data_IF_915175445592
#
_entry.id   IF_915175445592
#
_cell.length_a   1.000
_cell.length_b   1.000
_cell.length_c   1.000
_cell.angle_alpha   90.00
_cell.angle_beta   90.00
_cell.angle_gamma   90.00
#
_symmetry.space_group_name_H-M   'P 1'
#
loop_
_entity.id
_entity.type
_entity.pdbx_description
1 polymer ?
#
# COMPACT_ATOMS: atom_id res chain seq x y z
N UNK A 1 -35.50 17.97 -54.94
CA UNK A 1 -34.09 18.30 -55.36
C UNK A 1 -33.43 18.12 -54.02
N UNK A 2 -32.67 16.66 -53.36
CA UNK A 2 -32.03 16.70 -52.82
C UNK A 2 -31.75 17.60 -51.13
N UNK A 3 -31.59 16.99 -50.08
CA UNK A 3 -31.56 17.04 -49.03
C UNK A 3 -30.09 16.54 -49.09
N UNK A 4 -28.64 17.42 -48.36
CA UNK A 4 -27.64 17.23 -48.03
C UNK A 4 -27.38 17.20 -46.69
N UNK A 5 -26.96 15.59 -46.52
CA UNK A 5 -26.46 15.62 -44.94
C UNK A 5 -25.28 16.50 -44.27
N UNK A 6 -25.47 16.91 -42.98
CA UNK A 6 -24.12 16.69 -42.42
C UNK A 6 -23.47 16.57 -40.86
N UNK A 7 -22.73 15.71 -41.40
CA UNK A 7 -22.20 14.62 -40.37
C UNK A 7 -21.61 15.22 -39.34
N UNK A 8 -21.62 14.67 -37.89
CA UNK A 8 -21.00 15.56 -36.92
C UNK A 8 -19.60 14.92 -36.82
N UNK A 9 -18.59 15.54 -36.02
CA UNK A 9 -17.29 15.61 -36.03
C UNK A 9 -16.87 14.74 -35.00
N UNK A 10 -16.05 13.56 -35.67
CA UNK A 10 -14.75 12.66 -35.00
C UNK A 10 -13.98 13.19 -33.60
N UNK A 11 -13.98 12.23 -32.49
CA UNK A 11 -12.78 12.24 -31.74
C UNK A 11 -12.44 11.42 -31.46
N UNK A 12 -11.06 12.39 -32.03
CA UNK A 12 -9.51 11.31 -31.32
C UNK A 12 -8.98 11.24 -30.22
N UNK A 13 -9.71 10.26 -30.15
CA UNK A 13 -9.17 9.57 -28.29
C UNK A 13 -7.21 9.04 -28.49
N UNK A 14 -6.67 9.84 -27.94
CA UNK A 14 -4.94 9.57 -27.89
C UNK A 14 -5.16 9.15 -26.62
N UNK A 15 -5.18 7.36 -27.17
CA UNK A 15 -4.64 6.68 -25.79
C UNK A 15 -2.97 6.41 -25.49
N UNK A 16 -3.20 6.86 -24.36
CA UNK A 16 -1.74 7.18 -23.61
C UNK A 16 -1.30 5.80 -23.34
N UNK A 17 -0.56 5.04 -23.97
CA UNK A 17 0.06 3.66 -23.56
C UNK A 17 0.72 3.80 -22.44
N UNK A 18 0.46 3.49 -20.98
CA UNK A 18 1.21 3.37 -19.96
C UNK A 18 2.19 2.39 -20.05
N UNK A 19 3.59 2.39 -20.30
CA UNK A 19 4.42 1.28 -20.27
C UNK A 19 4.66 0.91 -18.96
N UNK A 20 3.81 0.06 -18.45
CA UNK A 20 4.21 -1.35 -17.20
C UNK A 20 5.32 -1.35 -17.40
N UNK A 21 6.84 -0.94 -16.87
CA UNK A 21 7.95 -1.94 -17.13
C UNK A 21 7.63 -2.95 -15.96
N UNK A 22 7.76 -4.32 -16.35
CA UNK A 22 7.84 -5.57 -15.48
C UNK A 22 8.91 -5.93 -14.78
N UNK A 23 9.33 -5.29 -13.23
CA UNK A 23 9.91 -5.21 -12.84
C UNK A 23 10.05 -5.50 -10.77
N UNK A 24 8.87 -6.53 -11.14
CA UNK A 24 8.47 -6.39 -9.67
C UNK A 24 9.29 -8.19 -9.59
N UNK A 25 10.30 -8.82 -8.66
CA UNK A 25 10.25 -10.47 -8.52
C UNK A 25 9.04 -10.63 -8.45
N UNK A 26 7.93 -10.23 -7.90
CA UNK A 26 7.24 -11.01 -7.75
C UNK A 26 5.84 -11.09 -9.01
N UNK A 27 6.05 -10.43 -9.62
CA UNK A 27 5.40 -10.63 -11.06
C UNK A 27 6.47 -11.38 -12.01
N UNK A 28 7.82 -11.75 -11.90
CA UNK A 28 8.23 -12.99 -12.31
C UNK A 28 7.81 -14.22 -11.98
N UNK A 29 8.11 -13.83 -10.19
CA UNK A 29 7.48 -14.87 -9.69
C UNK A 29 6.16 -15.74 -9.64
N UNK A 30 5.54 -15.05 -10.38
CA UNK A 30 3.85 -15.29 -10.66
C UNK A 30 3.69 -15.66 -12.31
N UNK A 31 4.82 -15.67 -12.80
CA UNK A 31 4.67 -16.08 -14.27
C UNK A 31 3.97 -14.74 -14.75
N UNK A 32 3.81 -13.99 -13.79
CA UNK A 32 2.85 -12.48 -15.12
C UNK A 32 3.87 -11.92 -16.26
N UNK A 33 4.93 -12.12 -16.53
CA UNK A 33 5.60 -11.44 -17.06
C UNK A 33 5.38 -11.59 -18.64
N UNK A 34 5.06 -13.20 -19.25
CA UNK A 34 4.99 -13.64 -20.07
C UNK A 34 3.16 -13.49 -20.75
N UNK A 35 2.72 -12.48 -20.12
CA UNK A 35 1.14 -12.31 -20.46
C UNK A 35 1.09 -11.20 -21.32
N UNK A 36 1.88 -11.26 -22.10
CA UNK A 36 2.11 -9.50 -23.32
C UNK A 36 0.95 -9.60 -24.50
N UNK A 37 0.53 -11.26 -24.44
CA UNK A 37 -0.59 -11.39 -24.93
C UNK A 37 -2.77 -10.69 -24.10
N UNK A 38 -3.07 -10.05 -24.82
CA UNK A 38 -4.07 -9.93 -24.28
C UNK A 38 -5.02 -11.01 -24.74
N UNK A 39 -5.82 -11.61 -24.19
CA UNK A 39 -6.78 -12.96 -24.61
C UNK A 39 -7.16 -12.12 -25.34
N UNK A 40 -7.54 -13.07 -26.48
CA UNK A 40 -8.34 -12.72 -27.28
C UNK A 40 -9.51 -12.88 -26.84
N UNK A 41 -10.72 -12.45 -25.99
CA UNK A 41 -11.46 -12.42 -25.38
C UNK A 41 -12.43 -12.04 -26.73
N UNK A 42 -12.93 -13.14 -27.14
CA UNK A 42 -14.01 -13.78 -27.91
C UNK A 42 -15.44 -13.66 -27.11
N UNK A 43 -15.43 -12.37 -26.91
CA UNK A 43 -16.80 -12.31 -26.33
C UNK A 43 -18.22 -13.17 -26.78
N UNK A 44 -18.24 -14.77 -25.52
CA UNK A 44 -19.31 -15.67 -26.10
C UNK A 44 -20.18 -14.72 -25.16
N UNK A 45 -20.94 -14.35 -25.85
CA UNK A 45 -22.61 -13.68 -24.55
C UNK A 45 -22.23 -15.37 -23.79
N UNK A 46 -22.81 -15.32 -22.52
CA UNK A 46 -22.70 -16.63 -22.04
C UNK A 46 -24.45 -16.15 -21.70
N UNK A 47 -25.03 -17.33 -22.10
CA UNK A 47 -26.31 -17.43 -21.81
C UNK A 47 -26.45 -17.80 -19.93
N UNK A 48 -27.44 -17.27 -19.43
CA UNK A 48 -27.30 -17.35 -17.41
C UNK A 48 -27.47 -18.45 -17.08
N UNK A 49 -27.79 -19.31 -18.28
CA UNK A 49 -27.99 -20.60 -17.04
C UNK A 49 -26.92 -21.86 -17.27
N UNK A 50 -26.20 -22.81 -16.36
CA UNK A 50 -25.33 -23.99 -16.42
C UNK A 50 -23.76 -23.79 -16.72
N UNK A 51 -23.36 -23.47 -15.53
CA UNK A 51 -22.46 -24.53 -15.05
C UNK A 51 -22.21 -24.70 -13.40
N UNK A 52 -22.47 -25.85 -13.13
CA UNK A 52 -22.14 -26.22 -11.46
C UNK A 52 -20.97 -26.98 -11.91
N UNK A 53 -19.65 -26.22 -12.43
CA UNK A 53 -18.81 -27.25 -12.78
C UNK A 53 -18.01 -27.05 -11.57
N UNK A 54 -17.70 -27.96 -11.06
CA UNK A 54 -16.77 -27.86 -10.03
C UNK A 54 -15.72 -27.20 -9.93
N UNK A 55 -15.46 -26.21 -8.71
CA UNK A 55 -13.36 -25.11 -8.92
C UNK A 55 -12.51 -26.26 -9.44
N UNK A 56 -11.70 -26.17 -10.41
CA UNK A 56 -10.44 -26.63 -9.85
C UNK A 56 -9.39 -26.62 -9.32
N UNK A 57 -8.80 -27.49 -8.62
CA UNK A 57 -7.75 -27.24 -7.28
C UNK A 57 -6.26 -26.55 -7.53
N UNK A 58 -6.52 -25.86 -8.93
CA UNK A 58 -5.04 -25.22 -9.07
C UNK A 58 -4.70 -23.80 -8.46
N UNK A 59 -3.75 -23.88 -8.58
CA UNK A 59 -3.69 -22.40 -7.20
C UNK A 59 -3.43 -20.82 -8.01
N UNK A 60 -4.05 -20.55 -9.36
CA UNK A 60 -3.84 -19.42 -9.89
C UNK A 60 -4.90 -19.29 -10.53
N UNK A 61 -5.72 -17.92 -10.36
CA UNK A 61 -6.83 -17.85 -10.79
C UNK A 61 -6.68 -16.23 -11.51
N UNK A 62 -7.17 -15.47 -12.73
CA UNK A 62 -6.99 -14.13 -13.39
C UNK A 62 -8.15 -14.28 -14.21
N UNK A 63 -8.83 -12.93 -13.67
CA UNK A 63 -10.47 -12.35 -13.91
C UNK A 63 -11.37 -13.98 -14.46
N UNK A 64 -11.44 -14.58 -13.10
CA UNK A 64 -12.38 -15.30 -13.22
C UNK A 64 -11.90 -16.81 -14.14
N UNK A 65 -10.84 -16.76 -14.43
CA UNK A 65 -10.34 -17.99 -15.47
C UNK A 65 -8.90 -18.40 -14.40
N UNK A 66 -9.01 -20.13 -14.47
CA UNK A 66 -7.63 -20.70 -14.10
C UNK A 66 -6.16 -20.58 -15.53
N UNK A 67 -5.35 -20.17 -14.17
CA UNK A 67 -4.65 -19.87 -15.45
C UNK A 67 -4.11 -21.41 -16.00
N UNK A 68 -4.21 -22.62 -15.79
CA UNK A 68 -3.63 -23.74 -15.80
C UNK A 68 -4.60 -24.66 -16.84
N UNK A 69 -5.56 -24.24 -16.30
CA UNK A 69 -6.51 -25.58 -16.96
C UNK A 69 -7.78 -24.42 -18.05
N UNK A 70 -7.79 -22.83 -17.83
CA UNK A 70 -8.84 -22.81 -18.24
C UNK A 70 -10.15 -22.49 -18.39
N UNK A 71 -10.52 -23.05 -16.99
CA UNK A 71 -11.84 -23.43 -16.87
C UNK A 71 -12.18 -22.32 -16.07
N UNK A 72 -13.80 -21.14 -16.30
CA UNK A 72 -14.64 -20.54 -15.19
C UNK A 72 -14.53 -20.79 -13.64
N UNK A 73 -13.71 -20.24 -13.14
CA UNK A 73 -13.72 -20.04 -11.44
C UNK A 73 -14.89 -19.04 -10.64
N UNK A 74 -15.46 -19.55 -9.21
CA UNK A 74 -16.03 -19.08 -9.18
C UNK A 74 -15.70 -17.50 -8.62
N UNK A 75 -15.92 -16.93 -8.43
CA UNK A 75 -15.67 -15.25 -7.54
C UNK A 75 -15.11 -15.01 -6.32
N UNK A 76 -15.33 -15.91 -5.59
CA UNK A 76 -15.36 -15.90 -4.01
C UNK A 76 -13.84 -17.08 -4.07
N UNK A 77 -13.35 -17.59 -4.84
CA UNK A 77 -12.19 -18.57 -5.23
C UNK A 77 -10.80 -17.73 -4.69
N UNK A 78 -10.33 -18.78 -3.95
CA UNK A 78 -8.86 -17.81 -3.18
C UNK A 78 -9.46 -16.55 -2.73
N UNK A 79 -7.66 -16.01 -2.32
CA UNK A 79 -7.85 -14.31 -2.02
C UNK A 79 -7.27 -13.61 -2.89
N UNK A 80 -8.07 -12.59 -3.16
CA UNK A 80 -7.95 -11.21 -4.34
C UNK A 80 -6.74 -10.57 -3.96
N UNK A 81 -5.51 -10.20 -5.42
CA UNK A 81 -4.10 -9.87 -5.22
C UNK A 81 -4.56 -8.44 -6.13
N UNK A 82 -5.54 -7.68 -6.10
CA UNK A 82 -5.46 -7.00 -7.27
C UNK A 82 -4.81 -5.78 -7.33
N UNK A 83 -4.29 -5.45 -6.00
CA UNK A 83 -3.05 -4.39 -5.72
C UNK A 83 -1.86 -5.06 -6.91
N UNK A 84 -1.78 -6.21 -6.99
CA UNK A 84 -0.33 -6.63 -7.77
C UNK A 84 -1.01 -6.60 -9.51
N UNK A 85 -1.89 -7.30 -9.74
CA UNK A 85 -2.58 -7.64 -10.96
C UNK A 85 -3.98 -7.68 -10.92
N UNK A 86 -4.53 -7.12 -11.63
CA UNK A 86 -6.07 -6.69 -11.51
C UNK A 86 -6.86 -8.20 -12.20
N UNK A 87 -7.55 -8.77 -11.31
CA UNK A 87 -8.33 -10.17 -10.99
C UNK A 87 -7.44 -10.62 -10.66
N UNK A 88 -6.61 -11.11 -9.94
CA UNK A 88 -5.32 -12.07 -9.55
C UNK A 88 -5.83 -12.46 -8.18
N UNK A 89 -5.96 -14.05 -8.50
CA UNK A 89 -6.46 -14.61 -7.29
C UNK A 89 -5.81 -15.84 -7.30
N UNK A 90 -5.26 -16.28 -5.52
CA UNK A 90 -4.99 -16.95 -5.29
C UNK A 90 -5.33 -17.95 -4.22
N UNK A 91 -5.19 -19.52 -4.29
CA UNK A 91 -5.47 -20.26 -3.13
C UNK A 91 -4.63 -19.98 -2.01
N UNK A 92 -4.94 -20.49 -0.52
CA UNK A 92 -4.08 -20.85 0.65
C UNK A 92 -2.40 -21.00 0.86
N UNK A 93 -2.86 -22.18 0.38
CA UNK A 93 -1.46 -23.26 -0.27
C UNK A 93 -0.71 -22.19 -0.93
N UNK A 94 -1.07 -22.03 -2.19
CA UNK A 94 -0.03 -21.20 -3.06
C UNK A 94 0.07 -19.81 -2.19
N UNK A 95 -0.42 -19.05 -1.43
CA UNK A 95 0.58 -17.96 -0.87
C UNK A 95 1.11 -18.59 0.66
N UNK A 96 0.58 -19.40 1.18
CA UNK A 96 1.73 -19.86 1.91
C UNK A 96 3.39 -20.24 1.42
N UNK A 97 3.16 -20.98 0.38
CA UNK A 97 4.16 -21.33 -0.52
C UNK A 97 5.02 -19.90 -1.12
N UNK A 98 4.19 -18.74 -1.01
CA UNK A 98 5.23 -18.05 -1.49
C UNK A 98 5.38 -17.01 -0.86
N UNK A 99 4.82 -16.75 0.55
CA UNK A 99 5.34 -16.30 1.66
C UNK A 99 6.58 -16.86 2.17
N UNK A 100 6.82 -17.72 2.64
CA UNK A 100 7.91 -19.02 2.59
C UNK A 100 8.76 -18.78 1.09
N UNK A 101 8.78 -18.96 0.16
CA UNK A 101 10.03 -18.28 -1.11
C UNK A 101 10.19 -17.36 -0.79
N UNK A 102 9.87 -16.02 -0.74
CA UNK A 102 9.72 -13.99 -0.65
C UNK A 102 10.46 -14.00 0.54
N UNK A 103 10.15 -14.77 1.72
CA UNK A 103 10.80 -14.38 3.00
C UNK A 103 12.80 -14.93 2.80
N UNK A 104 12.42 -16.81 2.32
CA UNK A 104 13.86 -16.83 2.23
C UNK A 104 15.08 -16.41 1.30
N UNK A 105 14.10 -15.95 0.70
CA UNK A 105 15.11 -14.69 -0.41
C UNK A 105 15.35 -13.45 0.26
N UNK A 106 14.25 -13.01 0.82
CA UNK A 106 14.67 -11.57 1.38
C UNK A 106 15.87 -12.46 2.59
N UNK A 107 15.29 -13.08 3.41
CA UNK A 107 16.84 -13.30 4.22
C UNK A 107 17.96 -13.60 3.57
N UNK A 108 18.10 -13.97 2.40
CA UNK A 108 19.18 -14.48 2.05
C UNK A 108 20.06 -13.10 1.80
N UNK A 109 19.74 -12.12 1.64
CA UNK A 109 19.34 -10.96 0.94
C UNK A 109 19.99 -9.60 2.45
N UNK A 110 20.07 -10.55 3.69
CA UNK A 110 19.79 -9.43 5.04
C UNK A 110 18.32 -8.53 5.05
N UNK A 111 17.33 -9.06 4.76
CA UNK A 111 16.34 -7.97 4.78
C UNK A 111 15.27 -9.30 5.86
N UNK A 112 13.88 -7.96 5.76
CA UNK A 112 12.73 -8.44 6.18
C UNK A 112 12.14 -7.63 5.57
N UNK A 113 10.22 -7.77 6.05
CA UNK A 113 9.77 -7.08 5.72
C UNK A 113 9.07 -6.14 6.50
N UNK A 114 8.37 -4.72 5.90
CA UNK A 114 8.04 -3.82 6.63
C UNK A 114 6.33 -3.42 5.95
N UNK A 115 5.86 -3.38 7.20
CA UNK A 115 3.85 -2.81 6.88
C UNK A 115 3.85 -1.96 7.18
N UNK A 116 3.87 -0.80 6.60
CA UNK A 116 3.46 0.87 7.14
C UNK A 116 2.15 0.99 6.45
N UNK A 117 1.10 1.32 7.79
CA UNK A 117 0.02 2.39 7.70
C UNK A 117 0.65 4.12 6.60
N UNK A 118 -0.35 4.90 6.41
CA UNK A 118 -0.10 6.46 6.20
C UNK A 118 -1.16 6.50 7.17
N UNK A 119 -2.00 6.92 7.24
CA UNK A 119 -2.56 8.18 7.73
C UNK A 119 -2.69 8.51 9.26
N UNK A 120 -2.21 9.07 10.32
CA UNK A 120 -1.39 9.66 11.22
C UNK A 120 0.00 9.01 11.31
N UNK A 121 0.65 7.47 10.77
CA UNK A 121 0.95 6.98 10.85
C UNK A 121 2.55 7.96 10.24
N UNK A 122 2.69 8.00 8.58
CA UNK A 122 3.57 8.59 8.06
C UNK A 122 3.18 9.92 7.24
N UNK A 123 2.18 10.57 7.75
CA UNK A 123 1.34 11.75 7.37
C UNK A 123 0.43 12.07 7.51
N UNK A 124 -0.15 13.00 7.75
CA UNK A 124 -1.58 13.49 7.97
C UNK A 124 -2.20 14.15 6.58
N UNK A 125 -3.61 13.92 6.71
CA UNK A 125 -4.27 14.50 5.47
C UNK A 125 -5.98 14.92 5.98
N UNK A 126 -6.25 16.35 5.29
CA UNK A 126 -7.08 17.04 5.73
C UNK A 126 -7.65 17.89 4.60
N UNK A 127 -9.25 17.88 4.62
CA UNK A 127 -9.75 18.40 3.77
C UNK A 127 -10.08 19.86 3.73
N UNK A 128 -9.78 20.66 2.70
CA UNK A 128 -9.56 22.25 2.65
C UNK A 128 -11.33 22.51 3.21
N UNK A 129 -12.53 22.16 3.29
CA UNK A 129 -13.07 22.65 3.80
C UNK A 129 -13.65 22.50 5.63
N UNK A 130 -12.78 21.52 6.17
CA UNK A 130 -12.61 21.64 7.74
C UNK A 130 -11.15 22.51 8.34
N UNK A 131 -10.81 22.99 7.29
CA UNK A 131 -9.62 23.66 7.48
C UNK A 131 -10.04 24.41 8.58
N UNK A 132 -9.36 24.93 9.98
CA UNK A 132 -9.68 26.25 10.83
C UNK A 132 -9.16 27.45 10.32
N UNK A 133 -9.56 28.35 10.94
CA UNK A 133 -8.91 30.21 9.91
C UNK A 133 -7.32 29.65 10.73
N UNK A 134 -7.27 29.51 11.55
CA UNK A 134 -5.50 29.60 12.09
C UNK A 134 -5.04 28.70 10.84
N UNK A 135 -5.64 27.96 10.42
CA UNK A 135 -4.73 26.60 9.39
C UNK A 135 -4.72 27.66 7.74
N UNK A 136 -5.42 28.22 7.86
CA UNK A 136 -6.05 28.73 6.27
C UNK A 136 -4.43 29.27 5.72
N UNK A 137 -3.63 29.83 6.29
CA UNK A 137 -2.31 30.31 5.78
C UNK A 137 -1.19 28.89 4.70
N UNK A 138 -2.14 28.07 5.00
CA UNK A 138 -0.95 26.87 4.53
C UNK A 138 -1.79 26.97 3.41
N UNK A 139 -2.77 27.30 2.36
CA UNK A 139 -3.50 27.65 1.37
C UNK A 139 -2.39 28.14 0.62
N UNK A 140 -1.79 29.53 1.02
CA UNK A 140 -1.04 30.30 0.49
C UNK A 140 0.32 29.86 0.22
N UNK A 141 0.50 28.81 1.19
CA UNK A 141 1.93 28.12 0.92
C UNK A 141 1.98 27.05 -0.02
N UNK A 142 0.94 26.57 -0.75
CA UNK A 142 0.63 25.38 -1.54
C UNK A 142 1.10 26.19 -3.53
N UNK A 143 0.96 27.34 -3.28
CA UNK A 143 1.14 28.26 -4.86
C UNK A 143 2.21 28.88 -4.39
N UNK A 144 2.92 28.94 -3.77
CA UNK A 144 4.74 29.15 -3.53
C UNK A 144 5.43 27.75 -3.18
N UNK A 145 6.01 27.26 -4.07
CA UNK A 145 6.81 26.01 -3.71
C UNK A 145 7.50 26.43 -2.12
N UNK A 146 7.05 25.84 -1.09
CA UNK A 146 6.88 26.23 0.35
C UNK A 146 8.45 25.24 0.63
N UNK A 147 9.63 26.11 0.92
CA UNK A 147 11.03 25.36 1.15
C UNK A 147 11.57 24.01 1.71
N UNK A 148 10.54 23.11 2.26
CA UNK A 148 10.36 21.71 2.91
C UNK A 148 9.79 20.44 2.03
N UNK A 149 9.48 21.15 0.92
CA UNK A 149 9.09 19.97 0.20
C UNK A 149 7.98 18.67 0.81
N UNK A 150 7.20 18.73 2.06
CA UNK A 150 6.65 18.19 2.77
C UNK A 150 5.26 18.38 3.05
N UNK A 151 4.63 19.59 2.21
CA UNK A 151 3.04 19.73 2.31
C UNK A 151 2.38 19.93 0.55
N UNK A 152 1.67 19.08 0.22
CA UNK A 152 0.91 18.66 -1.50
C UNK A 152 -0.40 19.06 -0.57
N UNK A 153 -0.99 19.47 -1.93
CA UNK A 153 -2.63 19.17 -2.63
C UNK A 153 -2.68 18.42 -3.48
N UNK A 154 -4.20 17.41 -2.96
CA UNK A 154 -4.43 16.30 -3.41
C UNK A 154 -5.61 16.78 -4.06
N UNK A 155 -5.96 16.53 -5.37
CA UNK A 155 -6.97 16.79 -6.33
C UNK A 155 -7.57 18.35 -5.69
N UNK A 156 -6.92 19.49 -5.26
CA UNK A 156 -7.35 20.75 -5.21
C UNK A 156 -8.56 20.88 -3.45
N UNK A 157 -8.60 19.66 -3.34
CA UNK A 157 -9.76 19.39 -1.78
C UNK A 157 -8.71 19.22 -0.56
N UNK A 158 -7.94 18.53 -0.83
CA UNK A 158 -7.21 18.14 0.37
C UNK A 158 -5.63 18.27 0.67
N UNK A 159 -5.14 19.03 1.64
CA UNK A 159 -3.51 18.66 1.86
C UNK A 159 -3.50 17.76 2.36
N UNK A 160 -2.29 17.52 2.17
CA UNK A 160 -1.33 16.25 2.99
C UNK A 160 0.18 17.06 3.19
N UNK A 161 -0.11 16.57 4.71
CA UNK A 161 1.32 16.86 5.26
C UNK A 161 2.26 15.49 5.45
N UNK A 162 3.27 15.62 5.03
CA UNK A 162 4.38 14.53 5.44
C UNK A 162 4.65 14.40 6.79
N UNK A 163 4.85 13.53 7.68
CA UNK A 163 5.73 13.53 8.50
C UNK A 163 6.87 13.62 8.73
N UNK A 164 7.91 14.79 9.50
CA UNK A 164 8.94 14.97 9.37
C UNK A 164 9.90 13.51 9.84
N UNK A 165 10.87 13.67 9.05
CA UNK A 165 11.83 12.47 8.76
C UNK A 165 11.50 11.47 7.72
N UNK A 166 10.19 11.23 7.27
CA UNK A 166 9.56 10.60 6.15
C UNK A 166 10.23 9.55 5.23
N UNK A 167 10.77 10.70 4.72
CA UNK A 167 11.63 10.49 3.10
C UNK A 167 13.20 9.28 3.53
N UNK A 168 13.79 10.51 4.76
CA UNK A 168 14.99 9.37 5.18
C UNK A 168 14.86 8.25 6.00
N UNK A 169 13.66 8.18 6.62
CA UNK A 169 13.11 6.85 7.41
C UNK A 169 12.58 5.85 6.26
N UNK A 170 11.93 6.02 4.97
CA UNK A 170 11.86 5.09 4.08
C UNK A 170 13.26 4.87 3.21
N UNK A 171 13.79 5.56 2.69
CA UNK A 171 15.47 5.72 2.44
C UNK A 171 15.91 4.60 2.98
N UNK A 172 16.05 4.58 4.40
CA UNK A 172 17.32 4.09 5.13
C UNK A 172 16.37 2.55 5.51
N UNK A 173 15.45 2.68 5.77
CA UNK A 173 14.37 1.03 6.68
C UNK A 173 14.53 0.42 4.84
N UNK A 174 14.65 0.50 3.75
CA UNK A 174 14.73 0.61 2.21
C UNK A 174 15.70 -1.18 2.04
N UNK A 175 16.77 -0.63 2.73
CA UNK A 175 18.19 -1.09 2.88
C UNK A 175 17.74 -2.33 3.49
N UNK A 176 17.18 -2.34 4.97
CA UNK A 176 16.77 -3.50 5.95
C UNK A 176 15.75 -4.47 5.36
N UNK A 177 15.06 -3.56 4.34
CA UNK A 177 13.56 -4.22 4.68
C UNK A 177 12.55 -4.22 3.29
N UNK A 178 12.16 -4.85 2.57
CA UNK A 178 11.17 -4.98 1.62
C UNK A 178 9.64 -4.33 2.05
N UNK A 179 9.58 -2.87 1.56
CA UNK A 179 8.33 -2.23 2.37
C UNK A 179 7.20 -2.50 1.85
N UNK A 180 6.05 -1.96 2.25
CA UNK A 180 4.39 -2.71 1.76
C UNK A 180 3.89 -1.54 2.44
N UNK A 181 2.74 -0.74 1.91
CA UNK A 181 1.85 -0.14 2.39
C UNK A 181 1.01 -0.77 2.57
N UNK A 182 0.43 -0.38 3.70
CA UNK A 182 -0.95 -1.34 4.04
C UNK A 182 -2.25 -0.05 5.19
N UNK A 183 -3.38 0.25 4.21
CA UNK A 183 -3.97 1.62 4.29
C UNK A 183 -5.37 1.32 4.27
N UNK A 184 -6.31 2.29 5.35
CA UNK A 184 -7.71 1.90 5.09
C UNK A 184 -7.98 2.97 4.19
N UNK A 185 -7.29 3.74 3.58
CA UNK A 185 -7.62 4.54 2.59
C UNK A 185 -8.15 3.94 1.62
N UNK A 186 -9.06 4.45 0.37
CA UNK A 186 -9.13 4.52 -1.01
C UNK A 186 -7.86 3.68 -1.76
N UNK A 187 -7.61 2.94 -3.21
CA UNK A 187 -6.78 2.57 -3.60
C UNK A 187 -6.31 3.78 -4.22
N UNK A 188 -7.16 4.65 -4.94
CA UNK A 188 -6.65 5.88 -5.50
C UNK A 188 -5.68 6.94 -4.80
N UNK A 189 -6.68 7.30 -3.05
CA UNK A 189 -5.72 8.22 -2.34
C UNK A 189 -4.44 7.16 -2.09
N UNK A 190 -4.04 6.05 -1.71
CA UNK A 190 -3.03 5.63 -1.66
C UNK A 190 -2.02 5.36 -2.85
N UNK A 191 -2.14 5.32 -3.72
CA UNK A 191 -1.17 5.68 -4.96
C UNK A 191 -0.97 7.06 -4.98
N UNK A 192 -2.03 7.84 -5.05
CA UNK A 192 -1.64 9.35 -4.74
C UNK A 192 -0.40 9.82 -3.88
N UNK A 193 -0.52 9.08 -2.86
CA UNK A 193 0.47 9.43 -1.52
C UNK A 193 1.29 9.54 -1.51
N UNK A 194 1.30 8.23 -1.72
CA UNK A 194 2.90 6.95 -3.06
C UNK A 194 3.33 8.46 -3.60
N UNK A 195 3.10 8.54 -4.38
CA UNK A 195 3.84 9.42 -5.17
C UNK A 195 4.55 10.30 -4.66
N UNK A 196 3.66 11.31 -3.26
CA UNK A 196 4.60 12.32 -2.41
C UNK A 196 5.19 11.67 -2.02
N UNK A 197 5.65 10.66 -0.95
CA UNK A 197 6.54 10.43 -0.56
C UNK A 197 7.68 8.92 -0.98
N UNK A 198 7.19 8.86 -2.42
CA UNK A 198 8.32 7.95 -3.27
C UNK A 198 8.02 8.35 -4.76
N UNK A 199 8.26 9.89 -5.22
CA UNK A 199 8.22 10.36 -6.31
C UNK A 199 8.94 9.60 -7.50
N UNK A 200 10.22 8.86 -7.13
CA UNK A 200 11.21 7.78 -8.19
C UNK A 200 10.47 6.47 -8.15
N UNK A 201 9.87 6.27 -7.34
CA UNK A 201 9.11 4.52 -7.30
C UNK A 201 10.35 3.93 -6.34
N UNK A 202 11.02 4.14 -5.73
CA UNK A 202 12.14 2.98 -5.19
C UNK A 202 11.93 2.62 -4.20
N UNK A 203 11.42 2.49 -3.34
CA UNK A 203 10.78 1.47 -1.89
C UNK A 203 9.40 1.01 -2.11
N UNK A 204 8.18 1.22 -2.91
CA UNK A 204 6.79 0.80 -2.69
C UNK A 204 6.94 -0.16 -3.63
N UNK A 205 7.18 0.29 -4.74
CA UNK A 205 7.02 -0.80 -6.58
C UNK A 205 5.79 -0.82 -6.29
N UNK A 206 5.05 -2.03 -6.35
CA UNK A 206 3.67 -2.33 -6.49
C UNK A 206 2.75 -2.45 -5.74
N UNK A 207 3.45 -2.65 -4.14
CA UNK A 207 3.27 -3.38 -2.88
C UNK A 207 1.97 -1.99 -2.01
N UNK A 208 0.64 -1.56 -2.57
CA UNK A 208 -0.42 -0.70 -1.96
C UNK A 208 -1.21 -1.75 -1.81
N UNK A 209 -1.14 -2.49 -0.18
CA UNK A 209 -2.77 -2.34 -0.14
C UNK A 209 -3.48 -1.40 0.31
N UNK A 210 -4.86 -1.45 -0.27
CA UNK A 210 -5.51 -0.19 0.16
C UNK A 210 -6.99 -1.38 1.10
N UNK A 211 -8.08 0.07 1.15
CA UNK A 211 -9.38 -0.83 1.92
C UNK A 211 -9.96 -1.19 0.94
N UNK A 212 -10.01 -1.49 -0.26
CA UNK A 212 -10.69 -2.50 -1.15
C UNK A 212 -10.42 -3.38 -1.58
N UNK A 213 -8.72 -3.86 -0.79
CA UNK A 213 -8.09 -5.58 -1.03
C UNK A 213 -8.91 -6.19 0.24
N UNK A 214 -8.59 -5.60 1.60
CA UNK A 214 -9.59 -6.63 2.32
C UNK A 214 -10.75 -7.00 2.44
N UNK A 215 -11.09 -8.19 3.13
CA UNK A 215 -12.27 -8.67 3.43
C UNK A 215 -12.99 -8.09 3.94
N UNK A 216 -12.81 -8.06 5.70
CA UNK A 216 -12.85 -7.04 6.36
C UNK A 216 -12.92 -5.23 6.33
N UNK A 217 -13.43 -4.83 6.19
CA UNK A 217 -13.56 -3.16 6.20
C UNK A 217 -13.10 -2.34 7.23
N UNK A 218 -13.04 -3.18 8.56
CA UNK A 218 -12.50 -2.80 9.59
C UNK A 218 -11.26 -3.46 10.45
N UNK A 219 -10.67 -4.14 9.29
CA UNK A 219 -9.48 -4.50 10.10
C UNK A 219 -7.97 -5.33 8.91
N UNK A 220 -7.29 -4.68 9.32
CA UNK A 220 -6.22 -5.50 8.54
C UNK A 220 -5.48 -6.56 8.80
N UNK A 221 -4.78 -7.28 7.96
CA UNK A 221 -4.34 -8.97 8.45
C UNK A 221 -3.18 -8.30 7.14
N UNK A 222 -2.28 -9.92 7.85
CA UNK A 222 -1.05 -9.96 6.91
C UNK A 222 -1.45 -11.35 5.88
N UNK A 223 -2.81 -11.48 5.17
CA UNK A 223 -2.95 -12.55 4.19
C UNK A 223 -2.47 -12.05 2.83
N UNK A 224 -2.43 -10.79 2.43
CA UNK A 224 -2.16 -9.98 1.27
C UNK A 224 -0.60 -9.68 0.90
N UNK A 225 0.59 -9.75 2.36
CA UNK A 225 1.58 -9.28 2.25
C UNK A 225 2.22 -10.96 2.12
N UNK A 226 3.00 -11.09 1.25
CA UNK A 226 4.16 -12.05 0.71
C UNK A 226 5.15 -12.59 1.99
N UNK A 227 5.25 -12.40 2.71
CA UNK A 227 6.10 -11.72 3.98
C UNK A 227 5.58 -13.08 5.21
N UNK A 228 6.76 -14.07 5.51
CA UNK A 228 6.48 -14.87 6.84
C UNK A 228 6.29 -14.20 7.68
N UNK A 229 5.44 -14.23 8.98
CA UNK A 229 5.30 -13.22 10.03
C UNK A 229 6.34 -13.38 10.82
N UNK A 230 6.92 -14.49 11.02
CA UNK A 230 8.56 -14.39 11.88
C UNK A 230 9.50 -13.40 11.69
N UNK A 231 9.01 -12.99 10.07
CA UNK A 231 10.10 -11.96 9.54
C UNK A 231 9.16 -10.45 9.49
N UNK A 232 8.57 -10.35 9.96
CA UNK A 232 7.37 -9.02 9.07
C UNK A 232 7.15 -8.60 10.57
N UNK A 233 7.54 -7.03 10.26
CA UNK A 233 7.32 -5.62 11.35
C UNK A 233 6.32 -5.29 10.61
N UNK A 234 5.05 -4.63 11.74
CA UNK A 234 4.21 -3.53 11.37
C UNK A 234 4.28 -2.48 11.70
N UNK A 235 4.52 -1.06 11.37
CA UNK A 235 4.16 0.36 12.00
C UNK A 235 2.85 0.65 11.23
N UNK A 236 1.86 1.22 13.06
CA UNK A 236 0.87 1.81 12.63
C UNK A 236 0.31 2.70 13.70
N UNK A 237 -0.46 3.26 13.67
CA UNK A 237 -0.66 4.25 14.93
C UNK A 237 -1.95 3.95 15.66
N UNK A 238 -3.02 2.76 14.89
CA UNK A 238 -3.92 2.04 15.44
C UNK A 238 -3.95 0.50 15.85
N UNK A 239 -3.87 0.23 16.82
CA UNK A 239 -3.71 -1.13 17.41
C UNK A 239 -4.73 -2.08 16.88
N UNK A 240 -6.51 -1.47 17.23
CA UNK A 240 -7.31 -1.76 17.16
C UNK A 240 -7.42 -2.66 16.11
N UNK A 241 -6.97 -2.18 14.48
CA UNK A 241 -6.86 -2.62 13.15
C UNK A 241 -6.22 -4.15 12.58
N UNK A 242 -5.37 -4.53 14.27
CA UNK A 242 -4.23 -5.63 13.55
C UNK A 242 -4.54 -6.61 15.13
N UNK A 243 -5.56 -6.86 15.48
CA UNK A 243 -6.00 -7.78 16.41
C UNK A 243 -4.93 -9.18 16.17
N UNK A 244 -5.31 -9.38 15.41
CA UNK A 244 -5.28 -10.97 15.22
C UNK A 244 -3.44 -10.90 14.93
N UNK A 245 -2.68 -9.76 14.82
CA UNK A 245 -1.10 -9.81 14.68
C UNK A 245 -0.14 -8.51 15.27
N UNK A 246 -0.83 -8.67 16.95
CA UNK A 246 -0.10 -7.44 17.82
C UNK A 246 1.44 -7.72 18.43
N UNK A 247 1.56 -9.32 17.85
CA UNK A 247 3.08 -9.83 18.53
C UNK A 247 4.01 -9.04 16.87
N UNK A 248 3.29 -8.44 16.40
CA UNK A 248 4.32 -8.06 14.83
C UNK A 248 4.36 -6.47 14.81
N UNK A 249 3.49 -5.85 15.71
CA UNK A 249 3.05 -4.62 15.68
C UNK A 249 4.12 -3.20 16.63
N UNK A 250 4.32 -2.48 15.92
CA UNK A 250 5.09 -1.65 16.66
C UNK A 250 3.76 -0.54 16.50
N UNK A 251 3.06 0.01 17.57
CA UNK A 251 2.39 1.30 17.58
C UNK A 251 2.81 2.24 17.79
N UNK A 252 2.69 3.20 17.22
CA UNK A 252 3.33 4.75 17.08
C UNK A 252 2.34 5.70 17.32
N UNK A 253 2.75 7.30 18.10
CA UNK A 253 2.43 8.15 18.36
C UNK A 253 1.96 8.81 17.17
N UNK A 254 0.51 8.83 17.32
CA UNK A 254 -0.38 9.48 16.08
C UNK A 254 -0.01 11.17 15.74
N UNK A 255 0.31 10.92 14.44
CA UNK A 255 0.71 12.29 13.96
C UNK A 255 -0.29 13.27 13.73
N UNK A 256 -0.90 13.99 14.14
CA UNK A 256 -1.24 15.20 14.25
C UNK A 256 -1.29 16.68 14.13
N UNK A 257 -0.66 16.56 13.14
CA UNK A 257 -0.19 17.77 12.13
C UNK A 257 -1.45 18.91 11.73
N UNK A 258 -2.98 18.62 11.58
CA UNK A 258 -3.71 19.51 11.30
C UNK A 258 -4.66 19.48 12.69
N UNK A 259 -5.39 20.26 12.75
CA UNK A 259 -6.42 20.27 14.43
C UNK A 259 -7.35 18.99 13.80
N UNK A 260 -7.96 18.56 14.75
CA UNK A 260 -8.89 18.13 15.25
C UNK A 260 -10.16 18.75 15.64
N UNK A 261 -11.15 18.86 15.68
CA UNK A 261 -12.29 19.59 16.48
C UNK A 261 -12.84 18.75 17.54
N UNK A 262 -12.41 17.66 17.98
CA UNK A 262 -12.54 17.08 18.72
C UNK A 262 -11.55 17.22 20.13
N UNK A 263 -10.21 18.09 19.80
CA UNK A 263 -9.05 18.28 20.58
C UNK A 263 -9.60 19.71 21.32
N UNK A 264 -9.01 19.53 22.69
CA UNK A 264 -9.24 21.31 23.09
C UNK A 264 -7.95 22.09 23.18
N UNK A 265 -6.72 21.21 22.49
CA UNK A 265 -5.35 21.68 22.55
C UNK A 265 -5.26 22.49 20.67
N UNK A 266 -4.45 23.47 21.00
CA UNK A 266 -4.24 23.97 18.89
C UNK A 266 -3.44 22.33 18.69
N UNK A 267 -3.33 22.40 17.08
CA UNK A 267 -2.50 21.40 16.49
C UNK A 267 -1.00 21.96 16.27
N UNK A 268 -0.48 21.25 15.92
CA UNK A 268 1.15 21.65 15.16
C UNK A 268 0.57 22.64 14.31
N UNK A 269 -0.05 22.56 13.22
CA UNK A 269 -0.32 23.70 12.45
C UNK A 269 -0.39 25.19 12.55
N UNK A 270 -1.61 24.85 13.77
CA UNK A 270 -1.82 26.43 14.46
C UNK A 270 -0.97 26.39 15.07
N UNK A 271 0.02 26.10 15.64
CA UNK A 271 1.19 26.49 16.49
C UNK A 271 2.34 27.18 15.49
N UNK A 272 2.42 27.11 14.49
CA UNK A 272 3.18 26.89 13.12
C UNK A 272 4.16 26.08 13.72
N UNK A 273 4.20 25.00 14.29
CA UNK A 273 5.23 24.13 14.30
C UNK A 273 5.13 22.93 13.89
N UNK A 274 5.96 21.87 14.05
CA UNK A 274 5.97 20.50 13.69
C UNK A 274 7.20 19.40 14.66
N UNK A 275 6.83 18.11 14.33
CA UNK A 275 7.96 17.26 14.68
C UNK A 275 9.08 17.77 14.66
N UNK A 276 10.24 17.80 15.15
CA UNK A 276 11.48 17.65 15.15
C UNK A 276 12.20 16.31 14.33
N UNK A 277 12.78 16.31 13.48
CA UNK A 277 13.19 15.25 13.03
C UNK A 277 14.45 13.83 13.62
N UNK A 278 15.30 15.08 14.57
CA UNK A 278 17.13 14.59 15.39
C UNK A 278 15.77 13.95 16.42
N UNK A 279 14.67 13.40 16.69
CA UNK A 279 13.69 13.22 18.34
C UNK A 279 12.54 13.11 17.92
N UNK A 280 11.60 12.62 16.67
CA UNK A 280 10.56 12.19 16.16
C UNK A 280 10.18 10.91 15.98
N UNK A 281 9.31 10.61 16.10
CA UNK A 281 8.47 9.73 16.61
C UNK A 281 9.51 8.33 15.31
N UNK A 282 9.26 8.57 13.77
CA UNK A 282 10.06 8.50 12.91
C UNK A 282 11.34 7.69 12.84
N UNK A 283 11.71 8.79 13.82
CA UNK A 283 13.17 8.54 13.74
C UNK A 283 13.71 6.86 14.85
N UNK A 284 13.00 7.18 15.77
CA UNK A 284 12.84 6.27 17.23
C UNK A 284 12.44 4.94 16.70
N UNK A 285 11.70 5.04 15.91
CA UNK A 285 11.31 3.68 14.94
C UNK A 285 12.17 3.20 14.34
N UNK A 286 13.33 4.31 13.71
CA UNK A 286 13.88 3.62 12.83
C UNK A 286 15.24 2.91 13.50
N UNK A 287 15.97 3.27 14.53
CA UNK A 287 16.79 2.72 15.76
C UNK A 287 15.90 1.36 16.45
N UNK A 288 14.52 1.55 16.03
CA UNK A 288 13.89 -0.13 16.74
C UNK A 288 14.19 -0.93 15.39
N UNK A 289 13.83 -0.25 14.27
CA UNK A 289 14.18 -1.57 13.21
C UNK A 289 15.61 -1.90 12.99
N UNK A 290 16.03 -0.97 13.17
CA UNK A 290 17.70 -1.21 13.30
C UNK A 290 17.84 -2.06 14.44
N UNK A 291 18.11 -2.42 15.46
CA UNK A 291 17.75 -3.26 16.71
C UNK A 291 17.51 -4.67 16.64
N UNK A 292 15.68 -4.62 15.65
CA UNK A 292 15.38 -6.02 15.63
C UNK A 292 16.11 -6.37 14.31
N UNK A 293 16.31 -5.87 13.29
CA UNK A 293 17.22 -6.37 11.85
C UNK A 293 18.24 -6.88 12.55
N UNK A 294 19.07 -6.55 13.45
CA UNK A 294 20.52 -7.02 13.67
C UNK A 294 20.60 -8.51 14.62
N UNK A 295 19.46 -8.09 15.50
CA UNK A 295 19.19 -9.15 16.57
C UNK A 295 19.08 -10.33 15.45
N UNK A 296 17.60 -10.53 14.40
CA UNK A 296 17.42 -11.38 13.58
C UNK A 296 18.41 -11.86 12.81
N UNK A 297 19.30 -11.15 12.64
CA UNK A 297 20.60 -11.47 11.55
C UNK A 297 21.91 -11.80 12.20
N UNK A 298 22.15 -11.51 13.21
CA UNK A 298 23.30 -12.19 14.50
C UNK A 298 22.49 -13.59 14.79
N UNK A 299 21.34 -13.69 14.58
CA UNK A 299 20.58 -15.44 15.16
C UNK A 299 20.29 -15.41 16.80
N UNK A 300 20.02 -14.19 17.00
CA UNK A 300 20.14 -13.88 18.62
C UNK A 300 18.29 -14.49 18.79
N UNK A 301 17.45 -13.89 17.82
CA UNK A 301 16.14 -14.12 17.31
C UNK A 301 15.92 -15.08 15.63
N UNK A 302 14.95 -15.61 15.97
CA UNK A 302 14.57 -16.41 14.39
C UNK A 302 13.04 -15.91 14.19
N UNK A 303 12.64 -15.33 14.87
CA UNK A 303 10.98 -14.71 14.94
C UNK A 303 10.80 -13.71 15.71
N UNK A 304 10.47 -12.32 15.19
CA UNK A 304 10.54 -10.62 15.78
C UNK A 304 9.35 -10.92 16.32
N UNK A 305 8.17 -11.64 16.23
CA UNK A 305 6.83 -11.88 17.55
C UNK A 305 7.64 -12.27 18.46
N UNK A 306 8.87 -12.59 19.01
CA UNK A 306 9.58 -12.60 20.28
C UNK A 306 9.66 -11.89 21.00
N UNK A 307 9.48 -10.92 20.23
CA UNK A 307 10.29 -9.27 21.20
C UNK A 307 8.90 -8.29 21.29
N UNK A 308 9.41 -8.32 23.04
CA UNK A 308 8.11 -7.27 23.26
C UNK A 308 8.42 -6.08 22.47
N UNK A 309 7.78 -5.50 21.40
CA UNK A 309 8.28 -3.72 21.05
C UNK A 309 8.12 -3.13 21.70
N UNK A 310 7.22 -2.92 22.71
CA UNK A 310 6.73 -2.09 23.90
C UNK A 310 8.04 -2.18 25.24
N UNK A 311 9.01 -2.78 25.25
CA UNK A 311 10.51 -2.53 25.86
C UNK A 311 11.50 -1.20 25.10
N UNK A 312 11.22 -0.98 23.71
CA UNK A 312 12.13 -0.43 22.75
C UNK A 312 11.84 0.91 22.96
N UNK A 313 10.92 1.19 24.00
CA UNK A 313 10.37 2.90 24.01
C UNK A 313 10.26 3.15 25.27
#
# INVERSE_FOLDING_TARGET
MVAVSVRPPTSTHHHVRSKITPTSTLHRSLGLDSCSKAPRIRLKIFDESISLGFNCKHSTVINGVCLHCDRPMASDYGICFDYIFDGLRLTLDEISRLKVANSNKLFAQKKLHLVLDLDHTLLHSKAFKKLTPDELYLKKQTDSNTSDGSLFVLDDAYLVKLRPFVRTFLKEASTMFEIYVCSMGSRYYVKKVAQFLDPEGNFFDSRFIAREDFKEKSKKNLDLVFGQECGTIIVDDTKSVWSDHLNNLITVQKYNYFADHHQNCKSQAEMKTDEIESKGELRNVLEILRRIHGLFFDGLIKDVRCLPFKLFF
#
